data_IF_537554888618
#
_entry.id   IF_537554888618
#
_cell.length_a   1.000
_cell.length_b   1.000
_cell.length_c   1.000
_cell.angle_alpha   90.00
_cell.angle_beta   90.00
_cell.angle_gamma   90.00
#
_symmetry.space_group_name_H-M   'P 1'
#
loop_
_entity.id
_entity.type
_entity.pdbx_description
1 polymer ?
#
# COMPACT_ATOMS: atom_id res chain seq x y z
N UNK A 1 -20.67 -8.80 -6.79
CA UNK A 1 -19.28 -9.90 -7.15
C UNK A 1 -19.23 -10.74 -6.14
N UNK A 2 -18.48 -11.59 -6.29
CA UNK A 2 -18.24 -12.80 -5.12
C UNK A 2 -16.90 -13.01 -4.94
N UNK A 3 -16.89 -13.75 -4.25
CA UNK A 3 -15.36 -14.46 -4.12
C UNK A 3 -15.23 -16.20 -3.33
N UNK A 4 -14.53 -16.59 -3.51
CA UNK A 4 -14.60 -18.38 -2.85
C UNK A 4 -14.15 -18.16 -1.62
N UNK A 5 -14.78 -18.79 -0.63
CA UNK A 5 -14.23 -19.03 0.93
C UNK A 5 -13.41 -19.58 0.70
N UNK A 6 -12.50 -19.66 2.02
CA UNK A 6 -11.36 -20.12 2.81
C UNK A 6 -11.63 -21.90 2.93
N UNK A 7 -12.30 -22.20 2.44
CA UNK A 7 -12.41 -23.98 2.25
C UNK A 7 -12.27 -24.01 0.97
N UNK A 8 -13.03 -23.20 0.02
CA UNK A 8 -12.89 -23.50 -1.71
C UNK A 8 -14.17 -23.93 -2.39
N UNK A 9 -14.87 -24.15 -1.42
CA UNK A 9 -16.03 -24.79 -1.32
C UNK A 9 -16.95 -24.02 -1.69
N UNK A 10 -17.40 -22.84 -1.48
CA UNK A 10 -18.69 -21.56 -1.31
C UNK A 10 -18.34 -20.39 -2.06
N UNK A 11 -19.27 -20.25 -2.54
CA UNK A 11 -19.19 -18.51 -2.89
C UNK A 11 -19.87 -17.72 -2.19
N UNK A 12 -19.01 -16.74 -2.11
CA UNK A 12 -19.48 -15.71 -0.76
C UNK A 12 -19.40 -14.76 -1.18
N UNK A 13 -20.52 -13.42 -1.07
CA UNK A 13 -20.54 -12.09 -1.47
C UNK A 13 -19.00 -11.55 -1.04
N UNK A 14 -18.80 -10.35 -1.64
CA UNK A 14 -17.54 -9.40 -1.35
C UNK A 14 -18.18 -8.51 -0.17
N UNK A 15 -17.26 -7.71 0.22
CA UNK A 15 -17.28 -6.31 0.97
C UNK A 15 -18.37 -5.55 -0.61
N UNK A 16 -19.09 -4.78 -0.03
CA UNK A 16 -19.77 -4.03 -0.75
C UNK A 16 -19.32 -2.57 -0.16
N UNK A 17 -19.11 -2.13 -1.71
CA UNK A 17 -18.07 -0.82 -1.65
C UNK A 17 -18.70 0.26 -2.92
N UNK A 18 -19.37 0.06 -2.51
CA UNK A 18 -20.24 0.75 -4.19
C UNK A 18 -20.47 2.64 -3.51
N UNK A 19 -20.54 2.84 -2.52
CA UNK A 19 -20.40 3.72 -1.85
C UNK A 19 -18.82 4.69 -2.00
N UNK A 20 -17.74 3.92 -1.66
CA UNK A 20 -16.52 4.14 -1.74
C UNK A 20 -16.04 4.12 -0.57
N UNK A 21 -14.60 3.86 -0.35
CA UNK A 21 -14.07 3.90 1.42
C UNK A 21 -13.10 5.19 0.83
N UNK A 22 -13.34 6.15 2.41
CA UNK A 22 -13.05 7.36 2.60
C UNK A 22 -12.76 7.75 1.11
N UNK A 23 -13.96 7.96 0.42
CA UNK A 23 -14.40 9.24 -1.13
C UNK A 23 -13.53 8.09 -2.46
N UNK A 24 -12.93 7.07 -2.16
CA UNK A 24 -12.45 6.44 -3.08
C UNK A 24 -13.42 5.31 -3.70
N UNK A 25 -14.01 5.60 -4.92
CA UNK A 25 -15.00 4.25 -5.66
C UNK A 25 -14.59 3.34 -6.40
N UNK A 26 -14.65 2.07 -6.41
CA UNK A 26 -13.60 1.22 -7.28
C UNK A 26 -14.47 1.43 -8.53
N UNK A 27 -13.49 1.21 -9.85
CA UNK A 27 -14.07 1.85 -11.17
C UNK A 27 -14.28 0.05 -11.65
N UNK A 28 -13.73 -0.65 -11.01
CA UNK A 28 -13.48 -2.10 -12.17
C UNK A 28 -13.49 -3.32 -11.23
N UNK A 29 -13.28 -4.39 -11.54
CA UNK A 29 -13.79 -5.73 -10.39
C UNK A 29 -12.29 -5.59 -10.03
N UNK A 30 -11.73 -5.67 -10.37
CA UNK A 30 -10.02 -5.77 -9.83
C UNK A 30 -9.98 -5.06 -8.55
N UNK A 31 -10.37 -3.53 -8.48
CA UNK A 31 -10.63 -2.79 -7.55
C UNK A 31 -11.73 -3.23 -6.21
N UNK A 32 -12.88 -3.81 -6.54
CA UNK A 32 -13.63 -4.44 -5.52
C UNK A 32 -12.87 -5.16 -4.77
N UNK A 33 -12.34 -6.36 -5.91
CA UNK A 33 -11.36 -7.39 -4.59
C UNK A 33 -10.41 -7.01 -3.94
N UNK A 34 -9.89 -6.07 -4.43
CA UNK A 34 -8.46 -5.05 -3.58
C UNK A 34 -9.54 -4.50 -2.21
N UNK A 35 -10.68 -3.83 -2.66
CA UNK A 35 -11.41 -3.29 -1.44
C UNK A 35 -11.44 -4.77 -0.65
N UNK A 36 -11.89 -5.29 -1.19
CA UNK A 36 -12.50 -6.58 -0.39
C UNK A 36 -11.63 -7.19 0.47
N UNK A 37 -9.84 -7.44 -0.03
CA UNK A 37 -9.07 -8.31 0.72
C UNK A 37 -8.51 -6.82 1.99
N UNK A 38 -8.76 -5.55 1.53
CA UNK A 38 -7.81 -4.71 2.53
C UNK A 38 -8.88 -4.29 3.55
N UNK A 39 -10.69 -4.65 3.50
CA UNK A 39 -11.34 -4.23 4.41
C UNK A 39 -11.42 -6.03 5.36
N UNK A 40 -11.18 -6.68 4.98
CA UNK A 40 -11.35 -8.35 5.33
C UNK A 40 -10.69 -8.87 6.65
N UNK A 41 -10.87 -8.16 7.56
CA UNK A 41 -10.23 -8.92 9.04
C UNK A 41 -9.61 -10.25 9.00
N UNK A 42 -10.02 -11.27 7.94
CA UNK A 42 -9.65 -12.13 8.05
C UNK A 42 -7.80 -12.49 7.20
N UNK A 43 -8.22 -11.16 6.39
CA UNK A 43 -6.26 -11.25 5.62
C UNK A 43 -6.04 -10.16 6.63
N UNK A 44 -4.67 -10.87 6.96
CA UNK A 44 -3.68 -10.57 7.46
C UNK A 44 -2.28 -9.79 6.62
N UNK A 45 -2.16 -10.66 5.13
CA UNK A 45 -1.11 -9.72 4.04
C UNK A 45 -1.91 -9.56 2.98
N UNK A 46 -1.50 -8.58 2.44
CA UNK A 46 -2.24 -7.75 0.79
C UNK A 46 -1.22 -7.64 0.02
N UNK A 47 -1.20 -7.73 -0.89
CA UNK A 47 -0.30 -7.82 -2.29
C UNK A 47 -0.99 -6.96 -3.30
N UNK A 48 -0.85 -5.92 -3.69
CA UNK A 48 -1.35 -5.09 -4.40
C UNK A 48 0.04 -4.82 -5.68
N UNK A 49 -0.89 -5.49 -6.98
CA UNK A 49 0.64 -5.65 -8.13
C UNK A 49 -0.19 -5.16 -9.18
N UNK A 50 0.42 -3.99 -9.87
CA UNK A 50 -0.01 -3.62 -11.22
C UNK A 50 0.55 -2.84 -11.66
N UNK A 51 0.58 -2.11 -12.50
CA UNK A 51 1.28 -0.56 -13.23
C UNK A 51 0.82 0.57 -12.50
N UNK A 52 1.69 1.17 -12.68
CA UNK A 52 1.80 3.08 -12.57
C UNK A 52 0.26 3.40 -12.88
N UNK A 53 -0.25 3.76 -11.82
CA UNK A 53 -1.83 4.51 -12.15
C UNK A 53 -3.14 4.06 -12.01
N UNK A 54 -2.82 2.16 -11.17
CA UNK A 54 -3.58 1.28 -11.32
C UNK A 54 -4.55 2.02 -10.06
N UNK A 55 -3.91 2.56 -9.00
CA UNK A 55 -4.80 2.90 -7.75
C UNK A 55 -4.48 2.24 -6.24
N UNK A 56 -2.89 1.38 -6.41
CA UNK A 56 -2.73 0.43 -5.57
C UNK A 56 -2.82 1.28 -4.11
N UNK A 57 -1.68 2.01 -4.60
CA UNK A 57 -1.03 3.04 -2.76
C UNK A 57 -2.26 3.85 -2.54
N UNK A 58 -3.44 4.26 -3.62
CA UNK A 58 -4.33 5.11 -3.22
C UNK A 58 -5.51 4.58 -2.38
N UNK A 59 -5.89 3.42 -3.20
CA UNK A 59 -7.01 2.07 -2.01
C UNK A 59 -6.58 1.70 -0.77
N UNK A 60 -4.99 1.24 -1.14
CA UNK A 60 -4.44 0.87 0.40
C UNK A 60 -4.74 2.24 1.37
N UNK A 61 -4.14 3.30 0.97
CA UNK A 61 -4.46 4.66 1.81
C UNK A 61 -5.86 4.43 2.58
N UNK A 62 -6.36 5.02 1.31
CA UNK A 62 -8.34 4.89 1.94
C UNK A 62 -8.70 3.89 2.81
N UNK A 63 -8.23 2.71 2.71
CA UNK A 63 -8.51 1.70 3.14
C UNK A 63 -7.94 1.56 4.80
N UNK A 64 -6.56 1.86 4.97
CA UNK A 64 -6.06 2.36 6.00
C UNK A 64 -6.44 3.56 6.59
N UNK A 65 -7.16 4.34 6.27
CA UNK A 65 -7.45 5.86 6.71
C UNK A 65 -8.84 5.60 7.18
N UNK A 66 -9.73 5.22 6.67
CA UNK A 66 -11.01 4.01 7.33
C UNK A 66 -10.97 3.68 8.44
N UNK A 67 -10.06 2.42 8.55
CA UNK A 67 -9.35 1.76 9.63
C UNK A 67 -9.25 1.89 10.89
N UNK A 68 -8.66 3.18 10.65
CA UNK A 68 -7.52 3.90 11.95
C UNK A 68 -8.28 5.11 12.64
N UNK A 69 -9.22 5.89 11.59
CA UNK A 69 -9.69 6.78 12.05
C UNK A 69 -11.54 6.78 12.15
N UNK A 70 -12.29 6.10 11.10
CA UNK A 70 -13.52 6.17 11.50
C UNK A 70 -13.99 4.20 12.03
N UNK A 71 -13.37 3.71 11.83
CA UNK A 71 -13.27 1.88 12.49
C UNK A 71 -12.67 1.86 14.00
N UNK A 72 -11.78 2.82 14.06
CA UNK A 72 -10.85 2.94 15.46
C UNK A 72 -10.32 1.73 15.36
N UNK A 73 -10.36 0.47 14.37
CA UNK A 73 -9.31 -0.89 14.72
C UNK A 73 -8.05 -1.00 15.03
N UNK A 74 -7.42 0.17 13.59
CA UNK A 74 -5.95 0.37 14.15
C UNK A 74 -5.64 1.46 14.91
N UNK A 75 -4.53 1.56 15.59
CA UNK A 75 -4.01 2.28 16.50
C UNK A 75 -3.39 4.14 15.30
N UNK A 76 -3.09 3.29 14.07
CA UNK A 76 -2.55 4.54 13.30
C UNK A 76 -2.48 3.45 11.67
N UNK A 77 -2.30 4.56 10.55
CA UNK A 77 -1.59 4.11 9.39
C UNK A 77 -0.47 4.69 9.25
N UNK A 78 0.60 3.57 9.39
CA UNK A 78 1.79 3.58 8.40
C UNK A 78 2.47 3.45 7.21
N UNK A 79 2.79 4.28 6.65
CA UNK A 79 3.41 4.01 5.12
C UNK A 79 4.66 4.09 4.84
N UNK A 80 5.13 3.26 4.59
CA UNK A 80 6.56 2.76 4.57
C UNK A 80 7.66 2.94 3.05
N UNK A 81 8.52 3.29 2.90
CA UNK A 81 8.45 3.46 1.44
C UNK A 81 10.50 2.85 1.56
N UNK A 82 10.74 1.92 0.77
CA UNK A 82 12.02 2.09 0.77
C UNK A 82 13.12 3.46 -0.12
N UNK A 83 14.19 3.38 0.76
CA UNK A 83 15.00 4.58 0.05
C UNK A 83 15.63 3.90 -0.74
N UNK A 84 16.01 3.98 -1.96
CA UNK A 84 16.58 3.49 -3.13
C UNK A 84 17.88 4.80 -3.04
N UNK A 85 19.17 4.27 -3.15
CA UNK A 85 20.21 5.26 -3.37
C UNK A 85 20.67 4.86 -4.69
N UNK A 86 20.38 5.90 -6.00
CA UNK A 86 20.39 5.79 -7.28
C UNK A 86 22.28 5.97 -7.11
N UNK A 87 23.49 5.47 -6.71
CA UNK A 87 24.72 5.46 -7.15
C UNK A 87 25.28 6.23 -6.30
N UNK A 88 24.74 7.61 -5.74
CA UNK A 88 24.95 8.52 -4.61
C UNK A 88 24.23 7.95 -3.31
N UNK A 89 25.30 7.65 -2.21
CA UNK A 89 24.78 7.12 -0.57
C UNK A 89 24.11 8.92 -0.35
N UNK A 90 23.24 8.52 0.34
CA UNK A 90 22.44 9.54 1.50
C UNK A 90 23.81 10.25 2.09
N UNK A 91 24.99 10.28 1.27
CA UNK A 91 25.85 11.04 2.15
C UNK A 91 25.92 12.54 1.35
N UNK A 92 25.76 13.92 2.30
CA UNK A 92 25.95 15.10 2.53
C UNK A 92 25.07 15.64 1.22
N UNK A 93 23.65 15.76 1.46
CA UNK A 93 22.43 16.63 1.41
C UNK A 93 22.74 17.57 2.44
N UNK A 94 23.25 18.81 3.16
CA UNK A 94 22.40 19.36 4.34
C UNK A 94 21.52 19.69 4.78
N UNK A 95 20.86 19.33 5.61
CA UNK A 95 19.47 19.64 6.08
C UNK A 95 19.02 18.50 7.38
N UNK A 96 17.53 18.57 7.74
CA UNK A 96 17.19 17.99 8.58
C UNK A 96 16.96 16.21 7.78
N UNK A 97 16.60 15.25 8.45
CA UNK A 97 16.46 13.77 7.87
C UNK A 97 15.01 13.87 6.62
N UNK A 98 14.33 14.61 7.54
CA UNK A 98 12.93 14.84 6.69
C UNK A 98 12.97 15.92 5.57
N UNK A 99 13.63 16.79 5.38
CA UNK A 99 14.18 17.49 4.43
C UNK A 99 14.53 16.59 3.34
N UNK A 100 15.97 15.66 3.75
CA UNK A 100 16.28 14.80 2.57
C UNK A 100 15.75 13.52 2.26
N UNK A 101 14.88 13.01 2.98
CA UNK A 101 13.56 11.81 2.39
C UNK A 101 12.67 12.67 1.91
N UNK A 102 12.50 13.62 1.93
CA UNK A 102 10.87 14.40 1.30
C UNK A 102 10.35 14.33 -0.21
N UNK A 103 11.35 14.13 -1.21
CA UNK A 103 11.55 13.94 -2.45
C UNK A 103 10.79 12.72 -2.50
N UNK A 104 11.31 11.60 -1.93
CA UNK A 104 10.61 10.23 -2.29
C UNK A 104 9.77 10.20 -1.12
N UNK A 105 9.00 10.92 0.10
CA UNK A 105 7.86 10.46 0.57
C UNK A 105 6.70 11.29 -0.24
N UNK A 106 7.22 12.43 -1.48
CA UNK A 106 6.10 13.40 -1.33
C UNK A 106 5.01 12.59 -2.31
N UNK A 107 5.32 11.46 -3.05
CA UNK A 107 3.89 10.82 -3.82
C UNK A 107 3.08 10.73 -2.76
N UNK A 108 3.52 10.15 -1.89
CA UNK A 108 2.56 9.76 -0.61
C UNK A 108 2.05 10.87 0.34
N UNK A 109 2.51 12.24 -0.16
CA UNK A 109 1.82 13.44 0.97
C UNK A 109 1.03 13.68 -0.31
N UNK A 110 0.76 13.79 -1.55
CA UNK A 110 0.04 14.16 -2.48
C UNK A 110 -0.67 13.20 -2.39
N UNK A 111 -1.20 12.06 -2.02
CA UNK A 111 -2.12 10.77 -2.60
C UNK A 111 -2.99 11.16 -1.23
N UNK A 112 -2.35 12.07 0.09
CA UNK A 112 -2.53 12.37 1.38
C UNK A 112 -3.49 14.06 1.37
N UNK A 113 -3.65 14.34 0.30
CA UNK A 113 -3.99 15.59 0.08
C UNK A 113 -5.43 15.56 -0.84
N UNK A 114 -5.24 14.52 -2.03
CA UNK A 114 -6.33 13.98 -2.99
C UNK A 114 -7.24 13.15 -2.05
N UNK A 115 -7.33 12.27 -0.71
CA UNK A 115 -7.82 11.72 0.18
C UNK A 115 -8.01 12.72 1.21
N UNK A 116 -7.71 13.42 1.32
CA UNK A 116 -8.40 14.55 2.40
C UNK A 116 -9.64 15.73 1.26
N UNK A 117 -8.96 16.40 0.48
CA UNK A 117 -10.23 16.67 -0.44
C UNK A 117 -11.50 16.14 -1.03
N UNK A 118 -11.40 15.10 -1.03
CA UNK A 118 -12.54 14.07 -1.64
C UNK A 118 -13.10 13.91 -0.39
N UNK A 119 -12.65 13.66 0.94
CA UNK A 119 -13.31 13.73 2.56
C UNK A 119 -13.63 14.91 2.70
N UNK A 120 -13.30 15.88 2.07
CA UNK A 120 -14.30 17.43 3.17
C UNK A 120 -15.50 17.67 3.05
N UNK A 121 -16.26 16.73 2.54
CA UNK A 121 -17.66 16.41 2.89
C UNK A 121 -18.35 16.43 4.27
N UNK A 122 -17.00 15.21 4.65
CA UNK A 122 -17.56 13.78 6.02
C UNK A 122 -16.63 14.41 6.94
N UNK A 123 -15.54 14.55 7.01
CA UNK A 123 -14.65 15.16 8.25
C UNK A 123 -14.08 16.13 8.02
N UNK A 124 -14.21 17.21 9.23
CA UNK A 124 -13.17 18.43 9.36
C UNK A 124 -11.76 18.13 9.11
N UNK A 125 -11.42 16.82 9.52
CA UNK A 125 -10.05 16.58 9.87
C UNK A 125 -8.70 15.93 8.58
N UNK A 126 -7.93 17.32 8.29
CA UNK A 126 -7.02 17.24 7.42
C UNK A 126 -6.30 16.11 7.41
N UNK A 127 -5.73 15.77 6.42
CA UNK A 127 -4.55 14.74 6.60
C UNK A 127 -3.28 15.53 7.27
N UNK A 128 -3.41 16.85 6.74
CA UNK A 128 -1.87 17.40 8.32
C UNK A 128 -2.40 17.33 9.62
N UNK A 129 -3.86 17.39 10.53
CA UNK A 129 -3.83 16.89 11.68
C UNK A 129 -3.39 16.05 12.29
N UNK A 130 -3.82 14.74 11.09
CA UNK A 130 -3.56 13.29 11.05
C UNK A 130 -2.30 12.77 11.28
N UNK A 131 -1.39 13.77 10.61
CA UNK A 131 0.17 13.42 10.20
C UNK A 131 0.77 14.19 11.98
N UNK A 132 0.08 14.94 12.17
CA UNK A 132 0.46 15.72 13.37
C UNK A 132 0.46 15.10 14.85
N UNK A 133 -1.37 14.28 14.70
CA UNK A 133 -1.08 13.69 15.96
C UNK A 133 -0.52 12.61 15.74
N UNK A 134 -0.14 12.36 14.95
CA UNK A 134 0.66 10.46 14.62
C UNK A 134 -0.19 9.21 14.07
N UNK A 135 -1.60 9.99 13.80
CA UNK A 135 -3.11 8.74 13.64
C UNK A 135 -2.18 8.12 12.42
N UNK A 136 -1.70 9.09 11.69
CA UNK A 136 -0.89 8.47 10.19
C UNK A 136 0.88 9.02 10.39
N UNK A 137 1.50 8.29 9.74
CA UNK A 137 2.65 8.00 9.59
C UNK A 137 3.83 7.76 8.67
N UNK A 138 4.21 8.49 8.14
CA UNK A 138 4.83 8.16 6.80
C UNK A 138 6.33 8.41 7.19
N UNK A 139 7.47 7.22 6.81
CA UNK A 139 8.50 7.13 7.24
C UNK A 139 9.46 6.28 5.75
N UNK A 140 10.67 6.50 6.06
CA UNK A 140 11.50 5.33 5.17
C UNK A 140 11.77 3.91 5.90
N UNK A 141 11.40 2.88 4.85
CA UNK A 141 11.55 1.84 5.29
C UNK A 141 12.96 1.55 6.47
N UNK A 142 13.65 1.72 6.23
CA UNK A 142 15.10 1.88 7.19
C UNK A 142 14.66 1.80 8.96
N UNK A 143 13.71 2.94 8.96
CA UNK A 143 13.43 2.90 10.62
C UNK A 143 12.55 1.86 11.43
N UNK A 144 11.77 0.83 10.75
CA UNK A 144 11.35 -0.17 11.19
C UNK A 144 11.91 -1.23 11.22
N UNK A 145 13.50 -1.19 11.08
CA UNK A 145 14.35 -1.98 11.60
C UNK A 145 14.43 -1.94 12.69
N UNK A 146 14.39 -2.70 13.95
CA UNK A 146 14.99 -2.61 15.25
C UNK A 146 13.48 -2.66 16.08
N UNK A 147 12.39 -2.35 15.39
CA UNK A 147 10.83 -1.94 16.78
C UNK A 147 9.96 -3.30 16.43
N UNK A 148 9.23 -3.80 16.93
CA UNK A 148 7.92 -5.05 16.96
C UNK A 148 6.76 -3.39 16.70
N UNK A 149 5.74 -4.35 15.33
CA UNK A 149 4.98 -3.25 14.92
C UNK A 149 3.11 -3.61 15.31
N UNK A 150 2.76 -3.74 16.21
CA UNK A 150 1.53 -4.40 16.56
C UNK A 150 0.45 -3.01 16.44
N UNK A 151 -0.88 -3.29 16.64
CA UNK A 151 -2.43 -2.87 16.21
C UNK A 151 -2.18 -1.74 15.07
N UNK A 152 -0.98 -1.87 13.84
CA UNK A 152 -1.15 -0.94 13.05
C UNK A 152 -1.29 -1.33 11.58
N UNK A 153 -2.08 -0.55 10.71
CA UNK A 153 -2.65 -0.41 9.32
C UNK A 153 -0.87 -0.16 8.20
N UNK A 154 -0.62 -1.26 8.05
CA UNK A 154 1.11 -0.61 7.46
C UNK A 154 0.89 -1.01 6.48
N UNK A 155 1.62 0.10 5.55
CA UNK A 155 1.43 -0.44 3.98
C UNK A 155 3.20 0.09 3.49
N UNK A 156 3.33 -1.05 2.46
CA UNK A 156 4.85 -0.68 2.45
C UNK A 156 5.04 -0.57 0.90
N UNK A 157 5.02 0.41 0.81
CA UNK A 157 4.66 1.37 -0.79
C UNK A 157 5.86 0.28 -1.96
N UNK A 158 6.32 0.52 -3.18
CA UNK A 158 7.40 0.21 -4.10
C UNK A 158 8.37 -0.87 -3.33
N UNK A 159 6.86 -1.61 -3.03
CA UNK A 159 7.81 -3.39 -2.41
C UNK A 159 8.71 -4.41 -3.38
N UNK A 160 8.81 -3.68 -4.87
CA UNK A 160 9.54 -4.75 -6.03
C UNK A 160 10.79 -4.12 -5.53
N UNK A 161 11.14 -3.21 -5.24
CA UNK A 161 12.72 -2.84 -4.85
C UNK A 161 13.05 -3.62 -3.59
N UNK A 162 12.98 -4.77 -3.09
CA UNK A 162 13.04 -4.96 -1.49
C UNK A 162 13.75 -6.50 -2.17
N UNK A 163 14.36 -6.62 -1.15
CA UNK A 163 15.24 -7.89 -1.47
C UNK A 163 14.09 -8.89 -0.76
N UNK A 164 14.41 -10.24 -0.76
CA UNK A 164 13.61 -11.71 -0.16
C UNK A 164 13.96 -11.36 1.39
N UNK A 165 15.02 -10.84 1.38
CA UNK A 165 15.20 -10.88 3.17
C UNK A 165 14.92 -9.64 4.21
N UNK A 166 15.03 -8.73 3.25
CA UNK A 166 14.11 -7.25 3.68
C UNK A 166 12.32 -7.49 4.08
N UNK A 167 12.02 -7.92 2.84
CA UNK A 167 10.62 -8.42 3.13
C UNK A 167 10.54 -9.58 3.99
N UNK A 168 11.03 -10.52 4.06
CA UNK A 168 11.05 -11.51 5.36
C UNK A 168 11.03 -10.83 6.89
N UNK A 169 11.97 -10.21 6.80
CA UNK A 169 12.62 -9.03 8.13
C UNK A 169 11.24 -8.20 8.42
N UNK A 170 10.32 -7.68 7.77
CA UNK A 170 9.32 -6.97 7.98
C UNK A 170 8.19 -7.85 8.24
N UNK A 171 7.83 -9.32 7.86
CA UNK A 171 6.73 -9.72 7.89
C UNK A 171 6.99 -10.34 9.42
N UNK A 172 8.36 -10.85 9.35
CA UNK A 172 8.86 -11.15 10.82
C UNK A 172 8.00 -10.59 12.23
N UNK A 173 8.09 -9.06 11.86
CA UNK A 173 7.99 -7.96 12.96
C UNK A 173 6.31 -7.54 13.31
N UNK A 174 5.61 -8.06 12.34
CA UNK A 174 4.50 -7.88 12.48
C UNK A 174 3.72 -8.69 13.63
N UNK A 175 3.23 -7.72 14.32
CA UNK A 175 2.92 -8.09 15.70
C UNK A 175 1.08 -8.12 15.55
N UNK A 176 0.49 -8.77 16.73
CA UNK A 176 -0.57 -8.95 16.75
C UNK A 176 -1.48 -7.77 16.47
N UNK A 177 -2.57 -7.55 16.05
CA UNK A 177 -3.66 -6.55 15.72
C UNK A 177 -3.17 -6.22 14.49
N UNK A 178 -2.21 -6.17 13.71
CA UNK A 178 -1.29 -5.44 12.24
C UNK A 178 -1.88 -5.78 11.14
N UNK A 179 -2.21 -5.27 10.14
CA UNK A 179 -2.57 -5.47 8.78
C UNK A 179 -1.19 -5.03 8.21
N UNK A 180 -0.48 -5.54 7.25
CA UNK A 180 0.57 -5.51 6.52
C UNK A 180 -0.45 -5.39 4.76
N UNK A 181 0.14 -4.52 4.27
CA UNK A 181 -0.10 -4.48 2.68
C UNK A 181 1.35 -3.86 2.00
N UNK A 182 1.46 -4.77 0.92
CA UNK A 182 2.35 -4.75 0.06
C UNK A 182 2.12 -3.97 -1.59
N UNK A 183 2.31 -2.83 -2.02
CA UNK A 183 2.30 -2.09 -2.78
C UNK A 183 3.26 -2.36 -3.94
N UNK A 184 3.30 -2.39 -5.03
CA UNK A 184 4.55 -2.57 -5.91
C UNK A 184 3.65 -3.02 -7.54
N UNK A 185 5.17 -2.62 -8.34
CA UNK A 185 4.69 -2.74 -10.16
C UNK A 185 6.18 -3.84 -10.60
N UNK A 186 5.76 -5.43 -10.43
CA UNK A 186 7.17 -6.07 -10.81
C UNK A 186 7.99 -5.57 -12.20
N UNK A 187 7.28 -4.87 -13.12
CA UNK A 187 8.08 -4.36 -14.13
C UNK A 187 8.78 -2.89 -14.10
N UNK A 188 8.74 -2.52 -13.01
CA UNK A 188 8.68 -0.77 -12.59
C UNK A 188 10.17 -0.99 -11.37
N UNK A 189 11.36 -1.85 -11.57
CA UNK A 189 12.31 -1.74 -10.30
C UNK A 189 13.57 -0.77 -10.67
N UNK A 190 13.69 -0.20 -9.36
CA UNK A 190 14.47 1.00 -9.36
C UNK A 190 15.70 0.34 -8.89
N UNK A 191 15.87 -0.73 -7.88
CA UNK A 191 16.94 -1.35 -7.25
C UNK A 191 17.81 -1.87 -8.27
N UNK A 192 19.12 -1.60 -8.22
CA UNK A 192 19.74 -2.14 -9.37
C UNK A 192 20.37 -4.01 -8.96
N UNK A 193 20.23 -3.98 -7.67
CA UNK A 193 20.24 -5.68 -7.05
C UNK A 193 19.73 -6.76 -6.88
N UNK A 194 18.07 -6.45 -7.42
CA UNK A 194 17.34 -7.13 -7.85
C UNK A 194 16.44 -6.94 -9.09
N UNK A 195 15.79 -8.28 -9.25
CA UNK A 195 15.03 -8.34 -10.49
C UNK A 195 13.60 -8.76 -10.14
N UNK A 196 12.80 -8.96 -11.77
CA UNK A 196 11.57 -9.31 -11.79
C UNK A 196 11.40 -10.76 -11.11
N UNK A 197 12.50 -11.46 -11.07
CA UNK A 197 12.14 -12.89 -10.68
C UNK A 197 13.08 -13.07 -9.09
N UNK A 198 13.44 -12.11 -8.86
CA UNK A 198 14.14 -12.25 -7.47
C UNK A 198 13.65 -11.53 -6.42
N UNK A 199 13.13 -9.87 -6.69
CA UNK A 199 12.61 -9.56 -5.67
C UNK A 199 11.66 -10.12 -4.75
N UNK A 200 11.86 -9.40 -3.69
CA UNK A 200 11.44 -9.57 -2.14
C UNK A 200 9.73 -9.86 -2.63
N UNK A 201 9.01 -8.50 -3.07
CA UNK A 201 7.55 -8.75 -3.59
C UNK A 201 6.78 -9.95 -4.24
N UNK A 202 7.59 -10.08 -5.27
CA UNK A 202 6.97 -11.76 -5.80
C UNK A 202 7.64 -12.96 -4.97
N UNK A 203 8.66 -12.72 -4.78
CA UNK A 203 8.68 -13.68 -3.64
C UNK A 203 7.80 -14.02 -2.56
N UNK A 204 7.41 -12.91 -1.90
CA UNK A 204 6.44 -12.73 -1.03
C UNK A 204 5.12 -13.62 -1.54
N UNK A 205 4.89 -12.83 -2.30
CA UNK A 205 3.75 -13.21 -3.50
C UNK A 205 3.44 -15.41 -3.63
N UNK A 206 4.52 -15.89 -3.88
CA UNK A 206 4.93 -16.76 -3.96
C UNK A 206 4.76 -17.81 -2.89
N UNK A 207 5.30 -17.33 -1.77
CA UNK A 207 5.27 -18.00 -0.66
C UNK A 207 4.04 -17.88 0.05
N UNK A 208 3.54 -16.91 -0.14
CA UNK A 208 2.03 -16.54 0.56
C UNK A 208 0.53 -17.21 0.12
N UNK A 209 0.99 -17.56 -1.60
CA UNK A 209 0.03 -17.35 -2.33
C UNK A 209 -1.40 -19.09 -1.92
N UNK A 210 -1.08 -19.81 -0.84
CA UNK A 210 -1.47 -21.00 -0.37
C UNK A 210 -2.12 -20.94 0.93
N UNK A 211 -1.80 -19.31 1.15
CA UNK A 211 -2.44 -18.91 2.79
C UNK A 211 -3.18 -18.65 3.16
N UNK A 212 -4.50 -18.61 3.44
CA UNK A 212 -6.26 -18.12 3.67
C UNK A 212 -5.83 -16.33 4.52
N UNK A 213 -4.75 -16.88 4.88
CA UNK A 213 -4.34 -15.38 5.65
C UNK A 213 -3.57 -14.09 5.14
N UNK A 214 -3.70 -14.56 3.82
CA UNK A 214 -3.10 -13.71 2.52
C UNK A 214 -3.84 -13.49 1.06
N UNK A 215 -3.70 -12.66 0.96
CA UNK A 215 -4.54 -11.50 -0.53
C UNK A 215 -3.45 -11.26 -1.68
N UNK A 216 -3.63 -11.77 -2.74
CA UNK A 216 -3.07 -11.19 -4.12
C UNK A 216 -3.71 -10.85 -5.04
N UNK A 217 -3.60 -9.43 -4.84
CA UNK A 217 -4.45 -8.91 -6.51
C UNK A 217 -3.48 -8.20 -7.15
N UNK A 218 -4.14 -8.36 -8.29
CA UNK A 218 -3.66 -8.15 -9.68
C UNK A 218 -4.29 -6.68 -10.00
N UNK A 219 -3.87 -6.02 -10.15
CA UNK A 219 -4.67 -4.72 -10.92
C UNK A 219 -3.84 -4.64 -12.93
N UNK A 220 -4.33 -4.72 -13.59
CA UNK A 220 -3.96 -5.31 -15.02
C UNK A 220 -4.74 -3.96 -15.41
N UNK A 221 -5.60 -3.16 -15.11
CA UNK A 221 -5.98 -1.92 -16.25
C UNK A 221 -5.98 -0.64 -15.49
N UNK A 222 -5.16 0.19 -15.74
CA UNK A 222 -4.87 1.31 -15.47
C UNK A 222 -6.18 2.28 -15.37
N UNK A 223 -6.76 3.16 -14.60
CA UNK A 223 -7.68 4.04 -15.25
C UNK A 223 -6.92 5.27 -15.32
N UNK A 224 -6.51 5.53 -16.70
CA UNK A 224 -5.58 6.55 -16.88
C UNK A 224 -6.64 7.53 -17.65
N UNK A 225 -6.07 9.12 -18.10
CA UNK A 225 -6.51 10.03 -18.13
C UNK A 225 -6.34 9.34 -20.15
N UNK A 226 -7.59 9.80 -20.87
CA UNK A 226 -7.36 9.49 -22.07
C UNK A 226 -6.29 10.16 -22.65
N UNK A 227 -5.64 11.66 -22.79
CA UNK A 227 -4.58 11.31 -23.15
C UNK A 227 -2.91 10.00 -22.53
N UNK A 228 -3.04 9.53 -20.80
CA UNK A 228 -2.04 9.24 -20.81
C UNK A 228 -2.41 7.17 -21.19
N UNK A 229 -3.65 7.05 -21.55
CA UNK A 229 -4.02 6.06 -22.65
C UNK A 229 -3.73 5.77 -24.07
N UNK A 230 -3.23 6.74 -24.79
CA UNK A 230 -3.27 7.46 -26.09
C UNK A 230 -1.57 7.20 -25.49
N UNK A 231 -0.93 8.49 -25.09
CA UNK A 231 0.39 7.86 -24.73
C UNK A 231 1.11 6.52 -24.78
N UNK A 232 0.56 5.86 -24.00
CA UNK A 232 0.90 4.40 -23.51
C UNK A 232 0.92 3.51 -24.62
N UNK A 233 -0.29 3.96 -25.63
CA UNK A 233 -0.44 3.25 -27.34
C UNK A 233 0.57 3.93 -28.37
N UNK A 234 0.80 4.79 -28.17
CA UNK A 234 1.73 5.48 -29.57
C UNK A 234 3.19 6.02 -29.15
N UNK A 235 3.64 5.86 -27.76
CA UNK A 235 5.22 5.81 -27.77
C UNK A 235 5.73 4.90 -26.96
#
# INVERSE_FOLDING_TARGET
LAKVDATGKKLVPIIDVREGVWGIKPRNREQHFAFDALLDDRIKLVTLMGKAGTGKTLMAMAAGLKRAVMDREFRRLVVARPTISMGKELGFLPGSLEEKLGPWMQPIHDALELLSDLNMGNDHRRSSDLLRSGTIVVEALSYIRGRSIANQFMIIDEAQNLTPLEVKTIVTRVGSGTKIIFTGDPYQIDNPYVDSSSNGFNYLISKFRGHAIAAHIELQRGERSDLAELAANVL
#
